data_IF_342561182534
#
_entry.id   IF_342561182534
#
_cell.length_a   1.000
_cell.length_b   1.000
_cell.length_c   1.000
_cell.angle_alpha   90.00
_cell.angle_beta   90.00
_cell.angle_gamma   90.00
#
_symmetry.space_group_name_H-M   'P 1'
#
loop_
_entity.id
_entity.type
_entity.pdbx_description
1 polymer ?
#
# COMPACT_ATOMS: atom_id res chain seq x y z
N UNK A 1 10.43 -22.33 3.28
CA UNK A 1 9.95 -21.12 3.77
C UNK A 1 8.66 -21.03 4.53
N UNK A 2 8.12 -20.03 5.44
CA UNK A 2 6.55 -19.92 5.87
C UNK A 2 6.00 -19.81 5.04
N UNK A 3 4.58 -19.67 5.07
CA UNK A 3 3.40 -19.36 4.23
C UNK A 3 3.48 -17.90 4.46
N UNK A 4 3.39 -17.09 2.97
CA UNK A 4 3.43 -15.75 3.11
C UNK A 4 1.82 -15.02 3.45
N UNK A 5 2.26 -13.65 3.97
CA UNK A 5 1.57 -13.04 4.99
C UNK A 5 0.86 -11.89 3.99
N UNK A 6 -0.48 -11.95 4.20
CA UNK A 6 -0.84 -10.05 3.32
C UNK A 6 -0.76 -9.51 4.49
N UNK A 7 -0.69 -8.10 4.20
CA UNK A 7 -0.73 -6.69 5.24
C UNK A 7 -1.34 -5.82 4.81
N UNK A 8 -2.78 -5.56 5.32
CA UNK A 8 -3.41 -4.45 5.10
C UNK A 8 -3.25 -2.95 5.53
N UNK A 9 -2.99 -2.21 5.22
CA UNK A 9 -2.46 -0.75 5.84
C UNK A 9 -4.45 -0.17 5.57
N UNK A 10 -4.72 -0.48 6.85
CA UNK A 10 -6.23 -0.03 6.96
C UNK A 10 -6.60 1.39 8.36
N UNK A 11 -5.52 1.95 8.53
CA UNK A 11 -5.29 2.61 9.54
C UNK A 11 -5.48 4.69 9.08
N UNK A 12 -5.60 4.83 7.97
CA UNK A 12 -5.61 5.75 6.95
C UNK A 12 -7.12 6.55 7.46
N UNK A 13 -7.14 8.02 7.78
CA UNK A 13 -8.28 8.82 7.59
C UNK A 13 -9.15 9.21 6.50
N UNK A 14 -8.73 8.35 5.83
CA UNK A 14 -8.78 9.46 4.18
C UNK A 14 -9.53 10.86 4.11
N UNK A 15 -8.36 11.91 4.35
CA UNK A 15 -8.64 13.38 4.72
C UNK A 15 -9.49 14.22 3.18
N UNK A 16 -9.36 13.38 2.49
CA UNK A 16 -9.97 13.84 1.22
C UNK A 16 -11.32 13.41 0.70
N UNK A 17 -11.47 12.33 1.66
CA UNK A 17 -12.59 11.16 1.35
C UNK A 17 -13.46 11.69 2.52
N UNK A 18 -13.62 12.59 3.64
CA UNK A 18 -14.35 12.88 4.14
C UNK A 18 -15.03 11.69 5.63
N UNK A 19 -14.26 10.67 5.75
CA UNK A 19 -15.02 9.14 5.71
C UNK A 19 -13.72 7.90 6.15
N UNK A 20 -14.45 6.84 6.51
CA UNK A 20 -13.78 5.65 6.04
C UNK A 20 -13.84 4.19 5.21
N UNK A 21 -13.21 5.42 4.40
CA UNK A 21 -13.45 5.04 2.80
C UNK A 21 -12.68 3.67 2.61
N UNK A 22 -12.34 3.03 3.58
CA UNK A 22 -11.40 1.62 3.50
C UNK A 22 -12.82 0.58 4.14
N UNK A 23 -14.09 0.90 4.53
CA UNK A 23 -15.07 0.14 4.91
C UNK A 23 -16.25 0.77 3.44
N UNK A 24 -16.21 1.82 2.92
CA UNK A 24 -17.40 1.77 1.88
C UNK A 24 -17.65 1.27 0.94
N UNK A 25 -19.07 0.41 0.64
CA UNK A 25 -19.47 -0.27 -0.50
C UNK A 25 -19.33 0.12 -1.74
N UNK A 26 -18.38 -0.86 -2.47
CA UNK A 26 -18.47 -0.40 -3.58
C UNK A 26 -19.11 -1.23 -5.16
N UNK A 27 -20.40 -2.36 -4.32
CA UNK A 27 -21.09 -3.22 -4.90
C UNK A 27 -22.17 -3.06 -3.97
N UNK A 28 -23.24 -3.81 -4.77
CA UNK A 28 -24.75 -4.36 -3.86
C UNK A 28 -24.79 -5.34 -3.18
N UNK A 29 -23.61 -6.08 -2.90
CA UNK A 29 -23.60 -7.23 -1.66
C UNK A 29 -22.67 -6.19 -0.54
N UNK A 30 -22.41 -5.38 -0.52
CA UNK A 30 -21.90 -4.26 0.61
C UNK A 30 -20.16 -4.40 0.68
N UNK A 31 -19.34 -5.06 -0.45
CA UNK A 31 -18.30 -5.13 -0.35
C UNK A 31 -17.14 -4.27 -1.07
N UNK A 32 -16.04 -3.65 0.15
CA UNK A 32 -15.27 -2.97 -0.15
C UNK A 32 -14.24 -2.95 -0.90
N UNK A 33 -13.70 -2.08 -1.17
CA UNK A 33 -12.36 -2.35 -2.31
C UNK A 33 -11.67 -3.44 -1.92
N UNK A 34 -11.36 -3.30 -0.70
CA UNK A 34 -10.32 -4.30 0.22
C UNK A 34 -10.62 -5.81 0.16
N UNK A 35 -11.96 -6.19 0.47
CA UNK A 35 -12.47 -7.56 0.06
C UNK A 35 -12.55 -8.11 -1.52
N UNK A 36 -12.45 -7.01 -2.20
CA UNK A 36 -11.56 -7.71 -3.84
C UNK A 36 -10.33 -8.01 -3.46
N UNK A 37 -9.39 -7.21 -2.67
CA UNK A 37 -7.91 -7.30 -2.35
C UNK A 37 -7.51 -8.93 -1.82
N UNK A 38 -8.13 -8.86 -0.78
CA UNK A 38 -8.49 -9.50 0.03
C UNK A 38 -8.54 -11.66 -0.78
N UNK A 39 -9.97 -11.24 -1.42
CA UNK A 39 -10.65 -11.84 -2.23
C UNK A 39 -9.55 -12.48 -3.03
N UNK A 40 -8.54 -12.11 -3.76
CA UNK A 40 -7.82 -12.35 -4.93
C UNK A 40 -6.19 -12.57 -4.17
N UNK A 41 -5.94 -12.00 -3.26
CA UNK A 41 -4.64 -12.84 -2.27
C UNK A 41 -5.28 -14.28 -1.93
N UNK A 42 -6.17 -14.46 -1.13
CA UNK A 42 -6.64 -15.71 -1.03
C UNK A 42 -6.74 -17.03 -2.44
N UNK A 43 -7.09 -16.11 -2.78
CA UNK A 43 -6.98 -16.97 -4.29
C UNK A 43 -5.49 -17.39 -5.14
N UNK A 44 -4.65 -16.66 -4.96
CA UNK A 44 -3.27 -16.33 -5.13
C UNK A 44 -2.26 -17.63 -4.52
N UNK A 45 -3.16 -17.92 -3.21
CA UNK A 45 -2.97 -18.95 -2.18
C UNK A 45 -2.51 -18.20 -0.88
N UNK A 46 -2.87 -17.17 -0.08
CA UNK A 46 -2.79 -16.51 1.35
C UNK A 46 -3.57 -17.32 2.01
N UNK A 47 -2.90 -17.06 3.56
CA UNK A 47 -3.78 -17.73 4.13
C UNK A 47 -4.01 -17.22 5.57
N UNK A 48 -3.24 -16.31 5.69
CA UNK A 48 -3.34 -15.34 6.61
C UNK A 48 -3.52 -13.92 6.12
N UNK A 49 -4.51 -12.96 6.86
CA UNK A 49 -4.50 -11.45 6.51
C UNK A 49 -4.06 -10.72 7.95
N UNK A 50 -3.56 -9.57 8.02
CA UNK A 50 -3.13 -8.59 8.89
C UNK A 50 -3.65 -7.33 8.83
N UNK A 51 -4.78 -6.42 9.27
CA UNK A 51 -5.35 -6.12 9.04
C UNK A 51 -4.82 -4.75 10.05
N UNK A 52 -4.07 -3.81 9.72
CA UNK A 52 -3.53 -2.72 10.10
C UNK A 52 -4.32 -1.28 10.46
N UNK A 53 -4.71 -1.23 11.63
CA UNK A 53 -6.43 -0.52 12.30
C UNK A 53 -5.71 0.70 12.73
N UNK A 54 -7.10 1.54 13.35
CA UNK A 54 -7.03 2.01 14.94
C UNK A 54 -7.69 1.92 16.14
N UNK A 55 -7.67 1.94 16.71
CA UNK A 55 -8.65 1.55 18.02
C UNK A 55 -9.97 2.01 18.08
N UNK A 56 -10.00 3.24 17.28
CA UNK A 56 -11.30 4.06 17.52
C UNK A 56 -12.04 3.42 16.10
N UNK A 57 -11.23 2.37 15.14
CA UNK A 57 -12.44 2.16 14.06
C UNK A 57 -12.60 0.40 14.31
N UNK A 58 -12.02 -0.36 15.36
CA UNK A 58 -11.65 -1.48 15.56
C UNK A 58 -13.38 -2.40 15.65
N UNK A 59 -13.92 -1.87 16.19
CA UNK A 59 -15.45 -2.36 16.02
C UNK A 59 -16.24 -2.83 15.14
N UNK A 60 -16.27 -1.57 14.52
CA UNK A 60 -16.63 -1.40 13.53
C UNK A 60 -16.35 -1.74 11.70
N UNK A 61 -15.44 -1.87 12.04
CA UNK A 61 -14.47 -2.79 10.98
C UNK A 61 -14.16 -4.10 11.15
N UNK A 62 -14.26 -5.13 12.86
CA UNK A 62 -14.51 -6.29 12.63
C UNK A 62 -15.75 -6.45 12.26
N UNK A 63 -17.16 -5.72 12.53
CA UNK A 63 -18.26 -5.82 12.25
C UNK A 63 -18.46 -5.72 10.33
N UNK A 64 -18.48 -4.98 9.53
CA UNK A 64 -18.39 -4.72 8.84
C UNK A 64 -17.32 -5.58 7.76
N UNK A 65 -16.13 -5.70 7.57
CA UNK A 65 -14.96 -6.67 7.45
C UNK A 65 -14.55 -7.98 7.94
N UNK A 66 -14.39 -7.95 9.16
CA UNK A 66 -14.20 -8.89 9.88
C UNK A 66 -14.77 -10.10 9.60
N UNK A 67 -16.24 -9.83 9.94
CA UNK A 67 -17.11 -10.75 9.86
C UNK A 67 -17.46 -11.72 8.88
N UNK A 68 -16.85 -10.84 7.10
CA UNK A 68 -17.03 -11.52 6.30
C UNK A 68 -15.75 -12.44 5.99
N UNK A 69 -14.47 -11.65 6.30
CA UNK A 69 -13.55 -12.31 6.04
C UNK A 69 -12.83 -13.65 6.64
N UNK A 70 -13.44 -13.82 7.86
CA UNK A 70 -12.91 -14.84 9.46
C UNK A 70 -13.20 -15.88 8.79
N UNK A 71 -14.24 -16.05 8.66
CA UNK A 71 -14.46 -17.55 8.08
C UNK A 71 -13.83 -18.23 6.74
N UNK A 72 -13.34 -17.38 6.10
CA UNK A 72 -12.09 -17.68 5.00
C UNK A 72 -10.67 -17.89 4.74
N UNK A 73 -10.18 -17.15 5.98
CA UNK A 73 -8.77 -16.80 6.32
C UNK A 73 -8.62 -16.46 7.75
N UNK A 74 -6.85 -17.00 8.16
CA UNK A 74 -6.68 -16.04 9.52
C UNK A 74 -7.04 -14.40 9.31
N UNK A 75 -7.40 -14.50 10.42
CA UNK A 75 -6.85 -12.69 10.23
C UNK A 75 -6.54 -12.08 11.46
N UNK A 76 -5.73 -11.42 11.32
CA UNK A 76 -5.12 -11.02 12.60
C UNK A 76 -5.36 -9.16 12.90
N UNK A 77 -5.39 -8.65 13.67
CA UNK A 77 -5.75 -6.86 13.22
C UNK A 77 -4.77 -6.38 14.77
N UNK A 78 -3.64 -5.76 13.86
CA UNK A 78 -2.70 -4.74 14.68
C UNK A 78 -3.11 -3.28 15.20
N UNK A 79 -2.26 -2.73 15.56
CA UNK A 79 -2.84 -1.37 15.73
C UNK A 79 -1.93 -0.32 15.66
N UNK A 80 -1.80 1.06 14.88
CA UNK A 80 -1.17 1.70 14.52
C UNK A 80 -1.47 3.16 15.25
N UNK A 81 -0.71 2.99 16.65
CA UNK A 81 -1.04 4.80 17.43
C UNK A 81 -0.11 5.13 17.61
N UNK A 82 -0.51 6.41 18.04
CA UNK A 82 0.75 7.27 17.83
C UNK A 82 1.94 7.38 18.90
N UNK A 83 1.58 6.49 20.22
CA UNK A 83 2.34 6.23 20.65
C UNK A 83 3.23 4.74 21.01
N UNK A 84 2.91 4.27 20.47
CA UNK A 84 3.44 3.16 19.94
C UNK A 84 4.91 3.67 19.13
N UNK A 85 6.10 4.36 20.05
CA UNK A 85 7.12 4.72 20.32
C UNK A 85 8.22 4.20 20.96
N UNK A 86 9.78 3.94 20.31
CA UNK A 86 10.38 3.40 20.94
C UNK A 86 10.77 4.29 22.19
N UNK A 87 11.51 3.35 23.34
CA UNK A 87 11.91 4.01 24.84
C UNK A 87 12.40 5.50 24.66
N UNK A 88 12.03 6.17 25.56
CA UNK A 88 12.51 7.65 25.34
C UNK A 88 12.30 8.56 23.94
N UNK A 89 11.74 8.26 23.50
CA UNK A 89 10.55 9.17 22.76
C UNK A 89 9.18 9.38 23.31
N UNK A 90 8.91 10.38 22.76
CA UNK A 90 7.02 10.94 22.83
C UNK A 90 6.23 11.77 22.06
N UNK A 91 4.92 11.27 22.04
CA UNK A 91 4.26 12.06 20.95
C UNK A 91 4.65 13.55 21.01
N UNK A 92 4.36 14.25 20.19
CA UNK A 92 4.20 16.27 20.10
C UNK A 92 3.11 16.19 20.75
N UNK A 93 3.04 17.50 21.23
CA UNK A 93 2.06 17.78 21.99
C UNK A 93 0.89 18.13 20.69
N UNK A 94 -0.54 17.97 20.65
CA UNK A 94 -1.21 18.26 19.52
C UNK A 94 -1.05 17.32 18.47
N UNK A 95 0.09 16.76 18.03
CA UNK A 95 -0.31 15.84 17.12
C UNK A 95 -1.23 15.07 16.86
N UNK A 96 -1.59 14.58 15.74
CA UNK A 96 -2.65 13.50 15.01
C UNK A 96 -2.49 12.89 14.05
N UNK A 97 -1.37 13.31 13.02
CA UNK A 97 -0.72 13.09 12.05
C UNK A 97 -0.16 11.51 12.30
N UNK A 98 -0.36 10.19 11.99
CA UNK A 98 0.25 9.02 12.18
C UNK A 98 1.87 9.41 11.39
N UNK A 99 2.74 8.13 11.86
CA UNK A 99 4.12 8.63 11.81
C UNK A 99 4.26 7.83 9.99
N UNK A 100 3.20 7.66 9.32
CA UNK A 100 3.39 7.40 8.51
C UNK A 100 3.67 5.84 8.00
N UNK A 101 3.93 5.10 6.31
CA UNK A 101 3.46 3.73 6.32
C UNK A 101 4.33 2.41 6.86
N UNK A 102 5.98 3.38 7.25
CA UNK A 102 7.05 2.19 7.50
C UNK A 102 6.58 2.03 8.91
N UNK A 103 6.14 2.99 10.21
CA UNK A 103 5.84 2.89 11.10
C UNK A 103 4.04 2.04 11.28
N UNK A 104 3.57 2.24 10.28
CA UNK A 104 2.20 0.78 10.13
C UNK A 104 2.72 -0.23 10.18
N UNK A 105 3.86 -0.57 9.29
CA UNK A 105 4.45 -1.87 9.19
C UNK A 105 5.30 -2.42 10.57
N UNK A 106 6.05 -1.31 11.24
CA UNK A 106 6.72 -1.67 12.54
C UNK A 106 5.79 -2.14 13.43
N UNK A 107 4.76 -1.57 13.83
CA UNK A 107 3.72 -2.47 14.73
C UNK A 107 3.33 -3.80 14.46
N UNK A 108 3.34 -4.21 13.21
CA UNK A 108 3.29 -5.73 12.98
C UNK A 108 4.77 -6.99 13.38
N UNK A 109 6.07 -6.25 13.93
CA UNK A 109 6.96 -7.17 14.16
C UNK A 109 6.42 -7.91 14.78
N UNK A 110 6.15 -7.97 15.26
CA UNK A 110 5.72 -8.91 16.94
C UNK A 110 4.84 -10.08 16.78
N UNK A 111 4.15 -10.01 15.41
CA UNK A 111 2.73 -10.98 14.83
C UNK A 111 3.56 -11.90 13.17
N UNK A 112 3.96 -10.90 12.54
CA UNK A 112 4.31 -11.21 11.64
C UNK A 112 6.21 -12.15 11.59
N UNK A 113 6.07 -13.25 11.17
CA UNK A 113 7.70 -13.80 11.61
C UNK A 113 7.74 -14.34 9.76
N UNK A 114 6.98 -14.10 8.95
CA UNK A 114 6.83 -14.84 7.64
C UNK A 114 7.28 -14.13 6.52
N UNK A 115 7.30 -14.26 5.37
CA UNK A 115 7.09 -13.25 3.93
C UNK A 115 5.80 -12.76 4.05
N UNK A 116 6.11 -11.28 3.63
CA UNK A 116 4.98 -10.80 3.54
C UNK A 116 4.54 -10.05 2.35
N UNK A 117 3.31 -9.70 1.81
CA UNK A 117 3.10 -8.71 0.99
C UNK A 117 2.24 -7.68 1.71
N UNK A 118 2.53 -6.34 1.30
CA UNK A 118 1.59 -5.32 1.62
C UNK A 118 1.14 -4.60 0.56
N UNK A 119 0.23 -3.97 1.07
CA UNK A 119 -1.18 -3.00 0.10
C UNK A 119 -2.25 -2.08 1.17
N UNK A 120 -2.62 -1.26 0.47
CA UNK A 120 -3.48 -0.16 0.76
C UNK A 120 -4.82 -0.97 0.77
N UNK A 121 -5.82 -0.37 1.66
CA UNK A 121 -6.61 -0.89 2.05
C UNK A 121 -7.93 -0.10 1.17
N UNK A 122 -7.47 0.71 0.14
CA UNK A 122 -8.57 1.58 -0.40
C UNK A 122 -8.09 1.77 -1.84
N UNK A 123 -7.17 0.49 -2.26
CA UNK A 123 -6.46 0.52 -3.55
C UNK A 123 -6.95 -0.74 -4.25
N UNK A 124 -7.22 -0.75 -5.32
CA UNK A 124 -7.86 -2.17 -6.40
C UNK A 124 -6.22 -2.51 -7.09
N UNK A 125 -5.88 -3.58 -7.10
CA UNK A 125 -4.06 -3.82 -7.41
C UNK A 125 -4.79 -4.88 -8.43
N UNK A 126 -5.91 -6.05 -8.28
CA UNK A 126 -6.65 -6.76 -9.68
C UNK A 126 -5.25 -7.96 -9.40
N UNK A 127 -6.34 -9.61 -9.47
CA UNK A 127 -5.84 -10.72 -9.37
C UNK A 127 -4.30 -11.26 -9.26
N UNK A 128 -3.88 -10.94 -11.00
CA UNK A 128 -2.36 -10.80 -11.28
C UNK A 128 -1.48 -10.62 -10.00
N UNK A 129 -1.78 -9.26 -9.55
CA UNK A 129 -0.84 -8.70 -9.04
C UNK A 129 -0.65 -9.20 -7.34
N UNK A 130 -1.48 -10.09 -7.04
CA UNK A 130 -1.37 -11.04 -5.68
C UNK A 130 -0.60 -12.29 -6.40
N UNK A 131 -0.94 -13.03 -6.89
CA UNK A 131 -0.78 -14.17 -7.75
C UNK A 131 1.18 -13.77 -7.72
N UNK A 132 1.47 -12.92 -8.84
CA UNK A 132 2.76 -12.38 -8.86
C UNK A 132 3.62 -12.27 -7.34
N UNK A 133 3.06 -11.76 -6.53
CA UNK A 133 3.60 -11.25 -5.00
C UNK A 133 3.75 -12.46 -4.06
N UNK A 134 2.61 -13.31 -4.81
CA UNK A 134 2.98 -15.06 -3.73
C UNK A 134 3.91 -16.12 -4.32
N UNK A 135 3.59 -16.17 -5.85
CA UNK A 135 5.08 -17.13 -6.16
C UNK A 135 6.28 -16.31 -5.97
N UNK A 136 6.38 -14.62 -6.20
CA UNK A 136 7.87 -14.36 -5.69
C UNK A 136 8.38 -14.63 -3.95
N UNK A 137 7.11 -14.11 -2.93
CA UNK A 137 7.51 -14.57 -1.49
C UNK A 137 7.59 -16.01 -1.30
N UNK A 138 6.78 -16.94 -1.82
CA UNK A 138 7.13 -18.65 -1.70
C UNK A 138 8.33 -19.43 -2.38
N UNK A 139 9.11 -18.26 -3.53
CA UNK A 139 10.16 -18.82 -4.18
C UNK A 139 11.72 -18.14 -3.91
N UNK A 140 11.54 -17.02 -3.11
CA UNK A 140 13.10 -15.54 -2.54
C UNK A 140 13.30 -15.86 -1.67
N UNK A 141 14.39 -15.93 -0.78
CA UNK A 141 14.66 -15.74 0.33
C UNK A 141 16.17 -14.80 0.32
N UNK A 142 16.22 -14.43 1.56
CA UNK A 142 17.43 -12.99 1.63
C UNK A 142 18.91 -14.25 1.10
N UNK A 143 19.19 -13.50 0.93
CA UNK A 143 21.03 -14.07 0.54
C UNK A 143 21.77 -13.36 1.54
N UNK A 144 23.08 -13.03 0.68
CA UNK A 144 24.03 -11.73 1.17
C UNK A 144 22.88 -9.94 0.90
N UNK A 145 21.86 -10.32 0.74
CA UNK A 145 21.12 -9.26 0.10
C UNK A 145 19.33 -9.20 0.80
N UNK A 146 18.87 -8.21 0.83
CA UNK A 146 17.57 -8.12 0.98
C UNK A 146 16.72 -9.01 -0.26
N UNK A 147 15.86 -9.46 -0.48
CA UNK A 147 15.36 -9.52 -1.55
C UNK A 147 13.83 -9.41 -1.64
N UNK A 148 13.41 -8.17 -2.32
CA UNK A 148 12.25 -7.92 -1.98
C UNK A 148 11.76 -7.72 -3.83
N UNK A 149 10.42 -7.54 -3.61
CA UNK A 149 9.67 -7.07 -4.93
C UNK A 149 8.08 -6.13 -4.93
N UNK A 150 7.76 -5.35 -5.97
CA UNK A 150 7.28 -4.24 -5.98
C UNK A 150 6.33 -4.60 -7.31
N UNK A 151 5.26 -4.35 -6.97
CA UNK A 151 3.78 -4.57 -8.55
C UNK A 151 3.68 -3.23 -9.06
N UNK A 152 4.66 -2.96 -10.25
CA UNK A 152 4.42 -1.38 -10.64
C UNK A 152 3.08 -1.43 -11.33
N UNK A 153 2.46 -0.15 -11.61
CA UNK A 153 1.24 -0.04 -12.41
C UNK A 153 1.76 1.14 -13.44
N UNK A 154 1.31 1.53 -14.73
CA UNK A 154 1.48 2.14 -15.64
C UNK A 154 1.42 3.50 -15.02
N UNK A 155 1.71 4.53 -15.10
CA UNK A 155 1.19 5.97 -14.69
C UNK A 155 0.22 6.41 -15.38
N UNK A 156 -0.64 6.17 -16.81
CA UNK A 156 -1.57 6.40 -16.96
C UNK A 156 -2.80 5.46 -16.82
N UNK A 157 -3.12 4.53 -15.90
CA UNK A 157 -3.18 3.76 -15.30
C UNK A 157 -3.85 4.01 -13.67
N UNK A 158 -2.90 5.11 -13.50
CA UNK A 158 -3.01 5.02 -12.15
C UNK A 158 -3.56 6.59 -11.55
N UNK A 159 -4.02 7.99 -13.11
CA UNK A 159 -4.46 8.99 -12.66
C UNK A 159 -5.97 9.17 -12.61
N UNK A 160 -6.25 9.96 -12.00
CA UNK A 160 -7.79 10.39 -11.72
C UNK A 160 -8.10 11.62 -12.68
N UNK A 161 -9.08 12.03 -13.73
CA UNK A 161 -9.88 12.84 -14.10
C UNK A 161 -10.31 14.27 -12.80
N UNK A 162 -10.41 13.70 -11.73
CA UNK A 162 -10.89 14.41 -10.83
C UNK A 162 -10.05 15.57 -9.65
N UNK A 163 -8.87 15.48 -10.08
CA UNK A 163 -7.46 15.94 -9.17
C UNK A 163 -6.34 15.56 -9.89
N UNK A 164 -5.26 16.27 -8.76
CA UNK A 164 -4.16 15.83 -8.56
C UNK A 164 -4.08 14.11 -7.55
N UNK A 165 -3.03 13.32 -7.73
CA UNK A 165 -2.77 12.15 -7.63
C UNK A 165 -1.16 12.30 -6.85
N UNK A 166 -0.66 11.77 -6.09
CA UNK A 166 0.50 11.13 -5.28
C UNK A 166 0.93 9.85 -6.16
N UNK A 167 2.18 9.79 -6.56
CA UNK A 167 2.85 8.12 -6.83
C UNK A 167 4.02 8.53 -6.67
N UNK A 168 4.93 7.70 -6.46
CA UNK A 168 6.18 6.63 -6.39
C UNK A 168 6.54 6.67 -7.75
N UNK A 169 7.40 7.62 -8.49
CA UNK A 169 7.83 7.23 -10.04
C UNK A 169 9.00 6.43 -9.71
N UNK A 170 8.90 5.60 -10.55
CA UNK A 170 10.73 4.40 -10.21
C UNK A 170 11.32 4.76 -11.18
N UNK A 171 12.39 4.44 -11.18
CA UNK A 171 13.39 4.56 -12.48
C UNK A 171 13.88 2.67 -12.23
N UNK A 172 13.27 1.72 -13.60
CA UNK A 172 14.02 0.29 -13.22
C UNK A 172 14.83 0.36 -14.26
N UNK A 173 16.51 -0.96 -14.14
CA UNK A 173 16.75 -1.05 -14.60
C UNK A 173 16.45 -2.05 -15.87
N UNK A 174 17.57 -2.46 -16.85
CA UNK A 174 17.57 -3.30 -18.08
C UNK A 174 16.84 -4.98 -17.32
N UNK A 175 17.08 -4.76 -16.45
CA UNK A 175 16.74 -6.51 -15.63
C UNK A 175 15.82 -6.73 -14.85
N UNK A 176 14.74 -5.29 -14.67
CA UNK A 176 13.59 -5.36 -13.72
C UNK A 176 13.97 -4.72 -12.48
N UNK A 177 15.34 -4.44 -11.93
CA UNK A 177 15.48 -3.77 -10.74
C UNK A 177 14.88 -2.70 -10.70
N UNK A 178 14.33 -2.21 -9.76
CA UNK A 178 14.75 -0.92 -9.06
C UNK A 178 16.09 -0.23 -8.77
N UNK A 179 15.87 0.84 -9.06
CA UNK A 179 16.89 2.00 -9.12
C UNK A 179 16.93 2.99 -8.19
N UNK A 180 15.71 3.32 -8.44
CA UNK A 180 15.37 5.19 -7.66
C UNK A 180 14.06 5.00 -7.90
N UNK A 181 13.59 5.33 -6.67
CA UNK A 181 11.94 5.56 -6.21
C UNK A 181 11.16 7.38 -5.72
N UNK A 182 10.87 7.72 -6.94
CA UNK A 182 10.90 9.06 -6.25
C UNK A 182 9.54 10.14 -6.17
N UNK A 183 8.90 9.93 -4.92
CA UNK A 183 7.74 10.15 -4.98
C UNK A 183 7.14 12.30 -5.23
N UNK A 184 6.26 12.17 -6.39
CA UNK A 184 5.38 12.91 -6.91
C UNK A 184 4.60 13.44 -6.41
N UNK A 185 4.13 14.31 -5.13
CA UNK A 185 3.33 14.69 -4.55
C UNK A 185 1.97 15.14 -5.41
N UNK A 186 2.14 16.16 -6.43
CA UNK A 186 1.42 16.33 -7.60
C UNK A 186 1.28 16.14 -9.21
N UNK A 187 0.77 15.05 -9.42
CA UNK A 187 0.54 14.67 -10.74
C UNK A 187 -1.16 14.83 -11.36
N UNK A 188 -1.17 15.63 -12.61
CA UNK A 188 -2.27 15.50 -12.97
C UNK A 188 -2.65 14.88 -14.23
N UNK A 189 -3.52 14.82 -14.84
CA UNK A 189 -3.33 14.68 -16.41
C UNK A 189 -3.72 16.40 -17.07
N UNK A 190 -2.95 16.13 -17.88
CA UNK A 190 -2.64 17.34 -18.81
C UNK A 190 -2.93 16.95 -20.37
N UNK A 191 -3.49 17.19 -20.89
CA UNK A 191 -4.08 17.00 -22.18
C UNK A 191 -3.99 14.98 -22.14
N UNK A 192 -3.69 15.01 -23.16
CA UNK A 192 -3.50 13.05 -23.44
C UNK A 192 -2.45 12.58 -22.13
N UNK A 193 -1.34 13.44 -21.67
CA UNK A 193 -0.17 12.55 -20.97
C UNK A 193 -0.73 13.06 -18.96
N UNK A 194 0.27 12.11 -18.24
CA UNK A 194 0.22 12.43 -17.11
C UNK A 194 1.67 13.81 -17.19
N UNK A 195 1.45 14.68 -16.14
CA UNK A 195 2.26 15.38 -16.09
C UNK A 195 2.50 16.08 -14.04
N UNK A 196 3.60 16.45 -13.55
CA UNK A 196 4.05 16.61 -12.07
C UNK A 196 4.77 18.04 -12.09
N UNK A 197 4.14 18.62 -11.13
CA UNK A 197 5.15 20.07 -10.86
C UNK A 197 5.85 20.06 -9.27
N UNK A 198 6.85 20.60 -9.75
CA UNK A 198 7.71 20.91 -7.82
C UNK A 198 7.50 22.33 -7.42
N UNK A 199 6.16 23.12 -8.27
CA UNK A 199 6.10 24.90 -7.64
C UNK A 199 4.88 24.97 -8.18
N UNK A 200 3.68 24.45 -7.74
CA UNK A 200 2.31 24.41 -7.34
C UNK A 200 1.76 24.68 -8.68
N UNK A 201 2.16 24.11 -9.79
CA UNK A 201 1.83 24.49 -10.62
C UNK A 201 2.26 25.39 -11.63
N UNK A 202 3.04 26.27 -11.52
CA UNK A 202 3.93 26.93 -12.29
C UNK A 202 4.80 26.47 -13.48
N UNK A 203 5.23 25.39 -13.62
CA UNK A 203 5.89 24.72 -14.41
C UNK A 203 5.70 23.27 -14.39
N UNK A 204 5.40 22.22 -15.36
CA UNK A 204 4.72 21.02 -15.60
C UNK A 204 5.76 20.58 -16.12
N UNK A 205 6.28 18.87 -15.61
CA UNK A 205 7.15 18.15 -16.79
C UNK A 205 6.19 16.92 -16.45
N UNK A 206 6.44 16.53 -17.97
CA UNK A 206 5.30 15.25 -18.41
C UNK A 206 6.17 14.09 -17.89
N UNK A 207 5.37 13.07 -17.75
CA UNK A 207 5.77 11.84 -17.25
C UNK A 207 5.32 10.94 -18.57
N UNK A 208 5.97 10.16 -19.05
CA UNK A 208 5.69 9.16 -20.13
C UNK A 208 4.82 8.12 -19.68
N UNK A 209 3.37 7.73 -20.42
CA UNK A 209 2.51 6.71 -19.74
C UNK A 209 3.09 5.05 -19.93
N UNK A 210 4.08 4.93 -20.13
CA UNK A 210 4.08 3.33 -19.23
C UNK A 210 5.39 3.46 -18.02
N UNK A 211 5.50 5.16 -17.67
CA UNK A 211 6.28 4.62 -16.72
C UNK A 211 5.68 4.43 -15.59
N UNK A 212 6.89 3.45 -14.74
CA UNK A 212 6.10 2.67 -14.02
C UNK A 212 6.43 3.33 -12.18
N UNK A 213 4.94 3.14 -11.77
CA UNK A 213 4.63 4.15 -10.76
C UNK A 213 4.67 2.69 -9.10
N UNK A 214 4.94 3.60 -8.35
CA UNK A 214 4.45 2.57 -7.00
C UNK A 214 3.09 3.10 -6.60
N UNK A 215 2.07 1.79 -5.86
CA UNK A 215 1.28 1.88 -5.69
C UNK A 215 0.91 1.17 -4.45
N UNK A 216 2.06 1.16 -3.66
CA UNK A 216 2.48 0.35 -1.94
C UNK A 216 1.62 -0.89 -2.12
N UNK A 217 1.96 -2.10 -3.61
CA UNK A 217 2.10 -3.31 -3.82
C UNK A 217 3.11 -3.94 -3.41
N UNK A 218 3.94 -4.34 -2.28
CA UNK A 218 5.22 -4.40 -2.10
C UNK A 218 5.04 -6.04 -1.44
N UNK A 219 5.93 -6.79 -1.35
CA UNK A 219 6.44 -8.20 -1.27
C UNK A 219 7.78 -7.58 -0.06
N UNK A 220 8.00 -8.16 0.73
CA UNK A 220 8.86 -8.37 1.75
C UNK A 220 9.61 -9.50 2.65
N UNK A 221 10.46 -9.77 2.82
CA UNK A 221 10.99 -11.09 3.96
C UNK A 221 10.65 -10.33 5.23
N UNK A 222 11.04 -11.11 6.10
CA UNK A 222 10.42 -10.93 7.73
C UNK A 222 11.69 -10.08 8.26
N UNK A 223 13.31 -9.66 7.32
CA UNK A 223 13.86 -9.13 7.66
C UNK A 223 14.05 -7.28 7.41
N UNK A 224 12.98 -7.48 6.76
CA UNK A 224 12.52 -5.94 6.43
C UNK A 224 11.80 -5.39 7.77
N UNK A 225 11.40 -6.26 8.64
CA UNK A 225 10.39 -5.40 10.00
C UNK A 225 11.65 -5.09 10.94
N UNK A 226 12.57 -6.03 10.92
CA UNK A 226 13.90 -5.48 11.95
C UNK A 226 14.79 -4.04 11.14
N UNK A 227 14.82 -4.16 9.79
CA UNK A 227 15.37 -2.79 9.35
C UNK A 227 14.22 -1.47 9.51
N UNK A 228 13.17 -1.71 9.55
CA UNK A 228 12.55 -1.04 10.33
C UNK A 228 12.36 -0.27 11.30
N UNK A 229 12.59 -1.27 11.98
CA UNK A 229 13.01 -0.70 13.94
C UNK A 229 14.58 -0.45 14.03
N UNK A 230 15.02 -0.51 13.24
CA UNK A 230 16.23 -0.19 13.63
C UNK A 230 16.59 1.57 12.71
N UNK A 231 16.11 1.56 11.99
CA UNK A 231 16.06 2.43 11.20
C UNK A 231 15.40 3.84 12.04
N UNK A 232 13.70 3.20 12.66
CA UNK A 232 13.17 4.13 13.02
C UNK A 232 13.69 5.13 13.79
N UNK A 233 14.34 4.89 14.99
CA UNK A 233 15.20 6.09 16.13
C UNK A 233 15.73 6.65 15.37
N UNK A 234 16.72 6.94 14.52
CA UNK A 234 17.22 7.89 13.40
C UNK A 234 15.95 8.82 13.08
N UNK A 235 15.37 8.31 12.08
CA UNK A 235 14.65 8.57 11.81
C UNK A 235 13.47 9.82 12.51
N UNK A 236 13.08 9.46 13.91
CA UNK A 236 12.26 10.33 14.89
C UNK A 236 13.48 11.09 15.19
N UNK A 237 15.28 10.77 15.88
CA UNK A 237 15.92 11.98 16.21
C UNK A 237 15.96 13.49 14.93
N UNK A 238 15.71 12.74 13.64
CA UNK A 238 15.40 14.03 12.58
C UNK A 238 14.36 14.54 12.46
N UNK A 239 13.65 13.58 12.23
CA UNK A 239 11.52 13.99 11.91
C UNK A 239 11.41 14.63 12.76
N UNK A 240 11.42 14.66 14.51
CA UNK A 240 10.80 15.52 15.35
C UNK A 240 11.56 16.79 15.65
N UNK A 241 13.11 17.26 15.33
CA UNK A 241 13.47 18.50 15.25
C UNK A 241 12.96 19.30 14.27
N UNK A 242 12.91 18.56 12.91
CA UNK A 242 12.67 19.43 11.74
C UNK A 242 11.47 19.80 11.62
N UNK A 243 10.40 18.93 11.69
CA UNK A 243 8.58 18.64 11.35
C UNK A 243 8.04 17.56 12.50
N UNK A 244 8.18 18.42 13.54
CA UNK A 244 7.69 17.23 14.72
C UNK A 244 6.14 16.92 14.18
N UNK A 245 5.22 17.90 14.01
CA UNK A 245 3.81 17.60 13.56
C UNK A 245 2.88 16.69 11.97
N UNK A 246 4.01 16.73 11.39
CA UNK A 246 4.10 16.17 9.94
C UNK A 246 5.43 15.44 9.70
N UNK A 247 6.66 14.95 10.24
CA UNK A 247 7.04 14.11 9.76
C UNK A 247 6.64 12.46 9.33
N UNK A 248 6.78 11.99 8.70
CA UNK A 248 6.63 10.33 7.80
C UNK A 248 7.35 9.73 7.67
N UNK A 249 7.86 8.26 8.13
CA UNK A 249 8.26 7.30 8.15
C UNK A 249 7.86 6.80 7.33
N UNK A 250 7.97 6.68 5.70
CA UNK A 250 7.25 6.29 4.54
C UNK A 250 8.49 4.72 4.18
N UNK A 251 7.63 3.84 3.95
CA UNK A 251 8.04 2.82 3.47
C UNK A 251 9.05 2.75 2.14
N UNK A 252 8.85 3.52 1.41
CA UNK A 252 9.59 3.70 0.19
C UNK A 252 10.86 4.32 -0.02
N UNK A 253 10.83 5.12 1.19
CA UNK A 253 12.10 5.71 2.00
C UNK A 253 12.94 4.88 2.13
N UNK A 254 13.09 3.94 3.15
CA UNK A 254 13.48 2.73 4.12
C UNK A 254 14.21 1.88 2.61
N UNK A 255 13.12 1.54 2.23
CA UNK A 255 13.91 0.51 0.77
C UNK A 255 14.77 1.39 -0.27
N UNK A 256 14.47 3.03 -0.31
CA UNK A 256 15.27 3.92 -0.72
C UNK A 256 17.24 4.14 -0.37
N UNK A 257 16.93 3.71 1.04
CA UNK A 257 18.18 3.94 1.63
C UNK A 257 19.00 2.37 1.85
N UNK A 258 18.18 1.62 1.76
CA UNK A 258 18.63 0.06 1.53
C UNK A 258 19.06 -0.35 -0.15
N UNK A 259 18.88 0.54 -1.18
CA UNK A 259 19.51 0.04 -2.16
C UNK A 259 20.44 1.12 -2.73
N UNK A 260 20.30 2.20 -1.56
CA UNK A 260 21.65 3.53 -1.68
C UNK A 260 22.87 2.82 -0.98
N UNK A 261 22.43 1.97 0.44
CA UNK A 261 23.64 1.26 1.26
C UNK A 261 23.91 -0.60 0.53
N UNK A 262 23.68 -0.73 -0.62
CA UNK A 262 23.12 -1.56 -1.80
C UNK A 262 23.18 -3.03 -0.58
N UNK A 263 22.05 -2.82 0.25
CA UNK A 263 21.94 -3.96 1.19
C UNK A 263 20.50 -4.98 0.50
N UNK A 264 19.80 -4.02 -0.38
CA UNK A 264 18.64 -4.91 -1.16
C UNK A 264 18.55 -4.73 -2.92
N UNK A 265 17.78 -5.32 -3.04
CA UNK A 265 17.48 -5.51 -4.27
C UNK A 265 15.56 -5.42 -4.38
N UNK A 266 15.57 -4.96 -5.35
CA UNK A 266 13.77 -4.94 -5.64
C UNK A 266 13.31 -5.15 -6.61
N UNK A 267 13.11 -6.71 -7.24
CA UNK A 267 12.64 -6.61 -8.70
C UNK A 267 11.10 -6.38 -8.80
N UNK A 268 10.94 -5.50 -9.88
CA UNK A 268 10.16 -4.65 -10.11
C UNK A 268 8.87 -5.24 -10.98
N UNK A 269 7.68 -5.86 -10.97
CA UNK A 269 6.88 -6.81 -11.60
C UNK A 269 5.59 -5.52 -11.92
N UNK A 270 6.00 -5.66 -13.54
CA UNK A 270 4.58 -4.59 -14.06
C UNK A 270 3.41 -5.12 -13.89
N UNK A 271 2.03 -4.95 -13.67
CA UNK A 271 0.98 -5.44 -14.09
C UNK A 271 0.09 -4.76 -14.92
N UNK A 272 -0.05 -5.07 -15.69
CA UNK A 272 -1.12 -5.12 -17.34
C UNK A 272 -2.80 -3.79 -16.81
N UNK A 273 -2.48 -4.78 -15.89
CA UNK A 273 -3.98 -4.38 -14.99
C UNK A 273 -4.62 -2.81 -14.86
N UNK A 274 -5.49 -2.81 -14.69
CA UNK A 274 -5.61 -1.08 -14.32
C UNK A 274 -6.06 -1.20 -12.80
N UNK A 275 -5.18 0.04 -12.37
CA UNK A 275 -5.28 0.22 -10.78
C UNK A 275 -6.84 1.06 -10.65
N UNK A 276 -7.62 0.58 -9.57
CA UNK A 276 -8.47 1.95 -9.32
C UNK A 276 -8.13 1.93 -8.03
N UNK A 277 -8.93 3.09 -7.54
CA UNK A 277 -8.15 3.49 -6.34
C UNK A 277 -9.59 4.83 -5.52
N UNK A 278 -10.15 5.01 -4.49
CA UNK A 278 -11.30 5.86 -4.51
C UNK A 278 -10.23 7.13 -3.53
N UNK A 279 -9.89 8.16 -4.27
CA UNK A 279 -9.19 9.48 -3.79
C UNK A 279 -9.93 10.56 -3.70
N UNK A 280 -11.14 10.95 -4.55
CA UNK A 280 -12.38 12.11 -4.46
C UNK A 280 -13.40 10.78 -4.59
N UNK A 281 -14.70 11.57 -3.52
CA UNK A 281 -15.64 10.89 -3.75
C UNK A 281 -15.90 10.44 -4.74
N UNK A 282 -15.88 10.98 -5.91
CA UNK A 282 -16.06 11.16 -7.57
C UNK A 282 -15.74 9.78 -8.12
N UNK A 283 -14.26 9.48 -7.65
CA UNK A 283 -14.03 8.02 -7.61
C UNK A 283 -14.89 7.13 -7.67
N UNK A 284 -15.68 6.85 -7.05
CA UNK A 284 -16.19 5.93 -6.38
C UNK A 284 -16.95 5.15 -7.24
N UNK A 285 -17.74 5.95 -8.00
CA UNK A 285 -18.62 5.45 -9.05
C UNK A 285 -17.87 4.73 -10.26
N UNK A 286 -16.89 5.42 -10.87
CA UNK A 286 -15.52 4.15 -11.83
C UNK A 286 -15.33 3.05 -10.95
N UNK A 287 -15.40 2.79 -9.59
CA UNK A 287 -14.76 1.86 -9.26
C UNK A 287 -15.90 0.85 -9.00
N UNK A 288 -17.16 1.58 -8.83
CA UNK A 288 -18.44 0.72 -8.75
C UNK A 288 -18.68 0.01 -10.32
N UNK A 289 -18.88 0.85 -10.88
CA UNK A 289 -18.45 0.49 -12.14
C UNK A 289 -17.67 -1.21 -13.00
N UNK A 290 -16.65 -0.47 -12.48
CA UNK A 290 -15.74 -1.24 -12.55
C UNK A 290 -15.90 -2.42 -12.31
N UNK A 291 -16.21 -2.84 -11.05
CA UNK A 291 -16.05 -4.03 -10.24
C UNK A 291 -17.74 -5.00 -11.29
N UNK A 292 -18.55 -3.69 -11.24
CA UNK A 292 -19.48 -4.25 -11.78
C UNK A 292 -19.22 -4.78 -13.19
N UNK A 293 -18.26 -4.62 -14.01
CA UNK A 293 -17.84 -5.05 -15.26
C UNK A 293 -17.35 -6.34 -14.96
N UNK A 294 -16.25 -6.53 -14.41
CA UNK A 294 -15.57 -7.53 -13.88
C UNK A 294 -16.48 -9.09 -13.31
N UNK A 295 -17.50 -8.50 -12.49
CA UNK A 295 -18.35 -9.59 -12.14
C UNK A 295 -19.49 -10.26 -13.59
N UNK A 296 -19.69 -9.26 -14.68
CA UNK A 296 -20.23 -9.61 -15.33
C UNK A 296 -19.16 -10.13 -16.23
N UNK A 297 -18.14 -10.29 -16.63
CA UNK A 297 -16.50 -10.64 -17.63
C UNK A 297 -16.51 -12.26 -16.45
N UNK A 298 -17.32 -12.87 -15.76
CA UNK A 298 -16.64 -13.81 -14.76
C UNK A 298 -15.81 -13.60 -14.11
N UNK A 299 -14.73 -12.42 -13.84
CA UNK A 299 -13.70 -11.96 -13.07
C UNK A 299 -14.01 -12.74 -11.06
N UNK A 300 -14.85 -11.84 -10.88
CA UNK A 300 -15.40 -12.47 -9.59
C UNK A 300 -16.60 -12.70 -9.72
N UNK A 301 -17.19 -13.79 -8.58
CA UNK A 301 -18.58 -14.28 -8.33
C UNK A 301 -19.49 -12.68 -8.31
N UNK A 302 -20.68 -12.68 -8.14
CA UNK A 302 -21.35 -12.45 -7.10
C UNK A 302 -21.31 -11.56 -5.94
N UNK A 303 -20.92 -12.66 -5.44
CA UNK A 303 -20.75 -12.47 -3.63
C UNK A 303 -19.19 -13.48 -3.35
N UNK A 304 -18.63 -12.43 -3.34
CA UNK A 304 -17.26 -12.86 -3.12
C UNK A 304 -16.94 -14.01 -1.96
N UNK A 305 -17.89 -13.96 -0.98
CA UNK A 305 -17.73 -14.86 0.58
C UNK A 305 -18.34 -15.89 0.52
N UNK A 306 -19.48 -16.15 -0.82
CA UNK A 306 -19.91 -17.63 -0.35
C UNK A 306 -19.88 -18.39 -1.48
#
# INVERSE_FOLDING_TARGET
MKEPVLIVMAAGMGSRYGGLKQMDPVDEQGHAILDFSVYDAKKAGFKKVVFIIKHAIEKDFREIVGKRIEPFMEVEYVFQELDKLPEGYQVPEGREKPFGTGHALLCCKDVVDAPFAVINADDYYGPKAFQMLYDYLTTHEDDDLYRYVMIAFHIEKTITENGHVSRGVCQVDKNHYLKEITERTRIEKRGAEAAFTLDDGASWTPVPDKTPVSMNCWGFTPGFLKVLEDKFPAFLDKGLKEKPMKCEYFLPSVVEELLKEKRATVEVMESAEKWYGVTYKEDKKSVMDAISEMKQQGVYPEDLWK
#
